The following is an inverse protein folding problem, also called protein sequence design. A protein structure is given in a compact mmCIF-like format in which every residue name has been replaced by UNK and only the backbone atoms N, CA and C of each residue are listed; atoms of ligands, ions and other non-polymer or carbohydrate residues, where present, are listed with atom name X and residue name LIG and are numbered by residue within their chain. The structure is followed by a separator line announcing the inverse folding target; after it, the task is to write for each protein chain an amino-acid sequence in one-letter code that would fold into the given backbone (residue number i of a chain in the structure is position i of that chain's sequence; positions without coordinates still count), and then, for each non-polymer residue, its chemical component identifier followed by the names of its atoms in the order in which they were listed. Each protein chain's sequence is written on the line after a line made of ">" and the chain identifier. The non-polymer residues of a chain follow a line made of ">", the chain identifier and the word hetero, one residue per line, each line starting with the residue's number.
data_IF_485970538846
#
_entry.id   IF_485970538846
#
_cell.length_a   1.000
_cell.length_b   1.000
_cell.length_c   1.000
_cell.angle_alpha   90.00
_cell.angle_beta   90.00
_cell.angle_gamma   90.00
#
_symmetry.space_group_name_H-M   'P 1'
#
loop_
_entity.id
_entity.type
_entity.pdbx_description
1 polymer ?
#
# COMPACT_ATOMS: atom_id res chain seq x y z
N UNK A 1 30.61 -25.96 -0.39
CA UNK A 1 29.02 -24.77 -0.78
C UNK A 1 29.27 -23.40 -1.77
N UNK A 2 28.91 -24.29 -3.21
CA UNK A 2 29.41 -23.39 -4.40
C UNK A 2 29.06 -21.87 -4.28
N UNK A 3 29.60 -21.06 -4.91
CA UNK A 3 29.51 -19.62 -4.91
C UNK A 3 28.30 -19.23 -4.96
N UNK A 4 27.70 -19.92 -5.84
CA UNK A 4 26.34 -19.55 -7.03
C UNK A 4 25.70 -19.73 -5.76
N UNK A 5 25.49 -20.78 -4.87
CA UNK A 5 24.02 -20.80 -3.84
C UNK A 5 24.33 -19.73 -2.86
N UNK A 6 25.05 -19.19 -2.23
CA UNK A 6 25.59 -17.83 -1.58
C UNK A 6 25.13 -16.75 -1.79
N UNK A 7 25.23 -16.32 -3.18
CA UNK A 7 24.86 -15.31 -3.87
C UNK A 7 23.11 -15.23 -4.22
N UNK A 8 22.48 -16.60 -4.33
CA UNK A 8 21.38 -16.95 -4.73
C UNK A 8 20.42 -16.67 -3.24
N UNK A 9 21.25 -17.18 -2.46
CA UNK A 9 20.75 -16.82 -0.65
C UNK A 9 20.69 -15.86 -0.28
N UNK A 10 21.74 -14.96 -0.13
CA UNK A 10 21.65 -13.51 0.06
C UNK A 10 20.53 -12.71 -0.29
N UNK A 11 20.82 -13.14 -1.91
CA UNK A 11 19.66 -12.10 -2.85
C UNK A 11 18.32 -12.65 -2.48
N UNK A 12 17.68 -13.62 -2.22
CA UNK A 12 16.60 -13.97 -1.74
C UNK A 12 16.47 -13.43 -0.32
N UNK A 13 17.20 -13.60 0.74
CA UNK A 13 17.31 -12.70 1.71
C UNK A 13 16.90 -11.33 2.22
N UNK A 14 17.53 -10.94 0.93
CA UNK A 14 17.59 -9.33 0.80
C UNK A 14 16.04 -9.38 -0.13
N UNK A 15 15.61 -9.91 -1.15
CA UNK A 15 14.00 -9.88 -1.48
C UNK A 15 13.21 -9.91 -0.23
N UNK A 16 13.01 -10.75 0.65
CA UNK A 16 12.24 -11.25 1.77
C UNK A 16 12.41 -10.37 2.43
N UNK A 17 13.35 -9.41 3.43
CA UNK A 17 13.37 -8.97 3.84
C UNK A 17 13.14 -7.27 3.27
N UNK A 18 13.23 -6.88 1.86
CA UNK A 18 12.90 -5.76 1.45
C UNK A 18 10.82 -6.29 1.51
N UNK A 19 10.91 -6.95 1.14
CA UNK A 19 9.48 -7.54 0.79
C UNK A 19 8.44 -7.34 2.37
N UNK A 20 9.04 -7.77 3.55
CA UNK A 20 8.48 -7.70 4.87
C UNK A 20 8.33 -6.04 5.05
N UNK A 21 9.53 -5.54 4.48
CA UNK A 21 9.37 -3.73 5.35
C UNK A 21 8.44 -3.18 4.44
N UNK A 22 8.00 -3.47 2.94
CA UNK A 22 6.83 -2.94 2.12
C UNK A 22 5.58 -3.23 2.40
N UNK A 23 5.45 -4.37 2.85
CA UNK A 23 4.42 -5.14 3.77
C UNK A 23 4.18 -4.35 5.08
N UNK A 24 4.88 -4.02 6.05
CA UNK A 24 4.72 -3.28 7.35
C UNK A 24 5.05 -2.16 7.36
N UNK A 25 5.29 -1.73 6.20
CA UNK A 25 4.91 0.12 6.00
C UNK A 25 3.72 0.44 5.75
N UNK A 26 3.14 -0.48 4.61
CA UNK A 26 2.20 -0.14 4.14
C UNK A 26 0.41 -0.11 5.30
N UNK A 27 0.20 -1.53 5.70
CA UNK A 27 -0.32 -2.40 6.39
C UNK A 27 0.12 -1.44 7.84
N UNK A 28 1.35 -1.55 8.44
CA UNK A 28 1.09 -0.31 9.57
C UNK A 28 0.59 1.07 9.69
N UNK A 29 1.32 1.54 8.56
CA UNK A 29 0.55 3.41 8.42
C UNK A 29 -1.18 2.87 7.71
N UNK A 30 -1.48 2.09 6.83
CA UNK A 30 -2.96 2.18 7.17
C UNK A 30 -3.53 1.62 8.56
N UNK A 31 -2.90 0.89 9.21
CA UNK A 31 -3.51 0.39 10.87
C UNK A 31 -3.40 1.80 11.43
N UNK A 32 -2.62 2.27 11.31
CA UNK A 32 -2.53 3.81 12.38
C UNK A 32 -3.76 4.80 12.27
N UNK A 33 -4.24 4.60 11.16
CA UNK A 33 -5.58 5.57 10.85
C UNK A 33 -6.44 5.07 11.85
N UNK A 34 -7.14 4.22 12.07
CA UNK A 34 -7.97 4.11 13.29
C UNK A 34 -7.71 4.37 14.75
N UNK A 35 -6.45 4.63 14.86
CA UNK A 35 -5.96 5.21 16.33
C UNK A 35 -6.23 6.86 16.22
N UNK A 36 -6.16 7.34 15.09
CA UNK A 36 -6.18 9.29 14.63
C UNK A 36 -7.74 9.38 14.33
N UNK A 37 -8.93 8.19 13.76
CA UNK A 37 -10.08 8.81 13.67
C UNK A 37 -10.41 9.99 14.64
N UNK A 38 -10.13 9.64 16.39
CA UNK A 38 -10.33 10.93 17.10
C UNK A 38 -10.56 12.30 16.65
N UNK A 39 -9.19 12.21 16.10
CA UNK A 39 -8.95 13.26 15.60
C UNK A 39 -8.83 13.99 14.73
N UNK A 40 -8.71 12.95 13.52
CA UNK A 40 -10.03 13.25 11.91
C UNK A 40 -10.81 14.20 12.52
N UNK A 41 -11.64 13.35 13.28
CA UNK A 41 -13.27 14.17 13.90
C UNK A 41 -13.17 15.40 14.22
N UNK A 42 -11.98 15.43 14.88
CA UNK A 42 -12.16 17.30 15.71
C UNK A 42 -11.08 18.10 14.75
N UNK A 43 -10.38 17.81 14.29
CA UNK A 43 -9.47 18.18 13.51
C UNK A 43 -9.90 18.68 12.10
N UNK A 44 -10.06 17.74 11.44
CA UNK A 44 -10.53 17.95 9.65
C UNK A 44 -12.82 18.08 10.04
N UNK A 45 -13.47 18.06 11.10
CA UNK A 45 -14.69 18.31 10.85
C UNK A 45 -15.02 16.87 9.73
N UNK A 46 -14.50 15.69 9.80
CA UNK A 46 -14.78 14.49 9.03
C UNK A 46 -15.85 13.98 9.93
N UNK A 47 -16.90 13.19 9.62
CA UNK A 47 -18.34 12.51 10.15
C UNK A 47 -17.41 11.26 10.43
N UNK A 48 -18.07 10.38 11.37
CA UNK A 48 -17.80 8.58 11.72
C UNK A 48 -18.60 7.91 10.63
N UNK A 49 -19.44 8.53 10.00
CA UNK A 49 -19.94 8.21 8.64
C UNK A 49 -18.67 8.40 7.41
N UNK A 50 -18.35 9.51 6.96
CA UNK A 50 -17.48 9.81 6.65
C UNK A 50 -15.97 8.94 6.39
N UNK A 51 -15.49 8.93 7.33
CA UNK A 51 -14.58 7.79 7.66
C UNK A 51 -14.76 6.33 7.03
N UNK A 52 -15.82 6.28 8.16
CA UNK A 52 -16.16 4.74 7.65
C UNK A 52 -16.58 4.49 5.36
N UNK A 53 -17.29 5.06 5.16
CA UNK A 53 -17.10 5.45 3.96
C UNK A 53 -15.75 5.15 2.95
N UNK A 54 -14.97 5.88 3.64
CA UNK A 54 -13.12 6.60 2.92
C UNK A 54 -12.41 4.81 3.50
N UNK A 55 -12.57 4.15 4.37
CA UNK A 55 -12.26 3.01 5.08
C UNK A 55 -12.77 2.04 3.79
N UNK A 56 -14.30 2.20 3.59
CA UNK A 56 -14.64 1.20 2.68
C UNK A 56 -14.39 1.15 1.11
N UNK A 57 -14.49 2.40 0.77
CA UNK A 57 -13.69 2.88 -0.78
C UNK A 57 -12.51 2.06 -0.34
N UNK A 58 -11.56 2.49 0.35
CA UNK A 58 -10.41 2.25 0.37
C UNK A 58 -10.38 0.37 0.28
N UNK A 59 -10.89 -0.30 0.96
CA UNK A 59 -11.25 -1.83 0.72
C UNK A 59 -11.42 -2.41 -1.07
N UNK A 60 -12.29 -1.62 -1.44
CA UNK A 60 -12.88 -1.59 -2.57
C UNK A 60 -11.55 -1.31 -3.72
N UNK A 61 -10.84 -0.18 -3.64
CA UNK A 61 -9.81 0.07 -4.34
C UNK A 61 -9.16 -0.98 -3.90
N UNK A 62 -8.54 -1.34 -2.73
CA UNK A 62 -7.50 -2.28 -2.80
C UNK A 62 -7.69 -3.56 -3.83
N UNK A 63 -9.23 -4.23 -3.29
CA UNK A 63 -9.55 -5.49 -4.04
C UNK A 63 -9.65 -4.88 -5.56
N UNK A 64 -9.72 -4.47 -6.54
CA UNK A 64 -9.82 -3.78 -7.47
C UNK A 64 -8.49 -3.32 -8.45
N UNK A 65 -7.52 -2.94 -7.66
CA UNK A 65 -6.13 -2.51 -8.12
C UNK A 65 -5.44 -3.70 -7.71
N UNK A 66 -5.63 -4.84 -7.07
CA UNK A 66 -4.61 -5.42 -7.02
C UNK A 66 -4.62 -6.47 -8.44
N UNK A 67 -5.24 -6.80 -8.83
CA UNK A 67 -5.05 -7.65 -10.16
C UNK A 67 -4.12 -6.67 -11.37
N UNK A 68 -4.91 -5.76 -11.63
CA UNK A 68 -3.95 -4.46 -12.01
C UNK A 68 -2.33 -4.65 -11.99
N UNK A 69 -2.16 -4.44 -10.40
CA UNK A 69 -0.57 -4.21 -10.24
C UNK A 69 0.09 -5.67 -10.42
N UNK A 70 -0.98 -6.81 -10.07
CA UNK A 70 -0.30 -7.98 -10.51
C UNK A 70 0.03 -7.96 -12.44
N UNK A 71 -1.02 -7.60 -12.99
CA UNK A 71 -0.32 -7.42 -14.47
C UNK A 71 0.77 -6.48 -14.94
N UNK A 72 0.97 -5.64 -14.51
CA UNK A 72 2.02 -4.68 -14.23
C UNK A 72 2.99 -5.65 -13.38
N UNK A 73 3.36 -6.00 -12.88
CA UNK A 73 4.03 -7.27 -11.91
C UNK A 73 4.65 -8.20 -12.79
N UNK A 74 3.91 -8.47 -13.59
CA UNK A 74 4.18 -10.12 -14.70
C UNK A 74 5.27 -9.33 -15.78
N UNK A 75 4.42 -7.78 -16.40
CA UNK A 75 4.96 -7.93 -17.10
C UNK A 75 6.36 -6.58 -17.26
N UNK A 76 6.29 -5.79 -16.27
CA UNK A 76 7.55 -5.01 -16.20
C UNK A 76 8.45 -5.38 -14.57
N UNK A 77 7.37 -6.51 -13.89
CA UNK A 77 8.46 -6.71 -12.67
C UNK A 77 8.04 -6.50 -11.66
N UNK A 78 7.68 -6.77 -10.32
CA UNK A 78 7.16 -6.29 -9.28
C UNK A 78 7.74 -5.09 -8.64
N UNK A 79 9.25 -5.10 -8.81
CA UNK A 79 9.60 -3.53 -8.25
C UNK A 79 9.03 -2.24 -8.51
N UNK A 80 8.18 -2.55 -9.85
CA UNK A 80 8.09 -1.67 -10.80
C UNK A 80 6.95 -1.04 -10.32
N UNK A 81 6.00 -2.39 -10.18
CA UNK A 81 4.39 -2.00 -9.83
C UNK A 81 4.85 -1.82 -8.29
N UNK A 82 5.50 -2.40 -7.25
CA UNK A 82 5.72 -1.51 -6.43
C UNK A 82 6.03 -0.24 -5.76
N UNK A 83 7.27 0.55 -6.78
CA UNK A 83 7.37 2.02 -6.76
C UNK A 83 5.78 2.46 -7.38
N UNK A 84 5.41 2.39 -8.68
CA UNK A 84 4.08 3.00 -8.62
C UNK A 84 2.81 3.38 -7.86
N UNK A 85 2.71 2.11 -6.98
CA UNK A 85 1.65 1.72 -5.68
C UNK A 85 2.40 2.64 -4.40
N UNK A 86 3.58 3.01 -4.52
CA UNK A 86 4.14 3.69 -3.47
C UNK A 86 4.08 5.11 -3.74
N UNK A 87 4.00 5.82 -5.17
CA UNK A 87 3.75 7.21 -5.52
C UNK A 87 2.60 7.48 -5.47
N UNK A 88 1.02 6.58 -5.72
CA UNK A 88 -0.10 6.83 -5.23
C UNK A 88 -0.69 6.64 -3.69
N UNK A 89 0.32 5.98 -3.30
CA UNK A 89 0.12 5.84 -1.63
C UNK A 89 0.96 7.22 -1.07
N UNK A 90 1.47 7.44 -1.08
CA UNK A 90 2.54 8.55 -0.79
C UNK A 90 1.67 9.75 -1.44
N UNK A 91 1.09 9.84 -2.11
CA UNK A 91 0.31 11.16 -2.92
C UNK A 91 -1.13 11.48 -1.85
N UNK A 92 -1.97 10.33 -1.81
CA UNK A 92 -2.85 10.23 -1.13
C UNK A 92 -2.53 10.61 0.63
N UNK A 93 -1.09 10.13 1.37
CA UNK A 93 -1.11 10.93 2.51
C UNK A 93 -0.47 12.30 2.24
N UNK A 94 0.31 12.39 1.43
CA UNK A 94 0.49 14.48 1.37
C UNK A 94 -1.06 14.78 0.97
N UNK A 95 -1.87 14.43 0.45
CA UNK A 95 -3.13 15.02 -0.40
C UNK A 95 -3.83 15.11 1.27
N UNK A 96 -3.69 14.05 2.04
CA UNK A 96 -4.28 14.55 3.08
C UNK A 96 -4.21 15.15 4.34
N UNK A 97 -3.02 15.57 4.20
CA UNK A 97 -2.04 16.53 5.02
C UNK A 97 -2.11 17.83 4.23
N UNK A 98 -1.82 18.19 3.23
CA UNK A 98 -2.53 19.58 2.40
C UNK A 98 -3.32 20.07 2.02
N UNK A 99 -4.23 19.44 1.93
CA UNK A 99 -5.40 19.70 1.24
C UNK A 99 -6.34 19.92 2.42
N UNK A 100 -7.65 20.52 1.67
CA UNK A 100 -8.85 21.18 2.09
C UNK A 100 -9.35 20.10 3.87
N UNK A 101 -9.93 20.59 4.44
CA UNK A 101 -10.74 19.84 5.41
C UNK A 101 -11.66 19.58 5.43
N UNK A 102 -12.51 18.90 3.82
CA UNK A 102 -13.65 18.40 3.69
C UNK A 102 -13.98 17.08 3.70
N UNK A 103 -14.79 16.73 4.04
CA UNK A 103 -15.22 15.49 4.26
C UNK A 103 -14.83 14.27 2.38
N UNK A 104 -15.61 15.03 1.73
CA UNK A 104 -15.26 14.49 0.08
C UNK A 104 -13.98 14.36 -0.01
N UNK A 105 -12.82 15.29 0.26
CA UNK A 105 -11.76 15.82 -0.06
C UNK A 105 -11.05 14.23 0.63
N UNK A 106 -11.39 14.43 1.85
CA UNK A 106 -10.67 12.86 2.80
C UNK A 106 -11.17 11.69 2.30
N UNK A 107 -12.32 11.45 1.88
CA UNK A 107 -12.62 10.13 1.20
C UNK A 107 -12.03 10.13 0.04
N UNK A 108 -12.09 10.54 -1.01
CA UNK A 108 -11.21 11.02 -2.67
C UNK A 108 -9.58 10.13 -1.83
N UNK A 109 -8.40 11.02 -1.22
CA UNK A 109 -7.41 10.73 -0.95
C UNK A 109 -7.01 9.45 0.12
N UNK A 110 -8.21 9.31 1.44
CA UNK A 110 -7.80 8.04 2.04
C UNK A 110 -8.56 6.63 1.14
N UNK A 111 -9.54 6.84 0.62
CA UNK A 111 -10.34 6.00 0.31
C UNK A 111 -9.45 5.24 -1.28
N UNK A 112 -9.65 6.66 -2.28
CA UNK A 112 -9.38 6.02 -4.00
C UNK A 112 -7.62 6.02 -3.67
N UNK A 113 -6.98 7.21 -3.04
CA UNK A 113 -5.58 6.91 -3.57
C UNK A 113 -4.71 6.31 -2.69
N UNK A 114 -4.83 6.34 -1.56
CA UNK A 114 -4.40 5.08 -0.89
C UNK A 114 -4.54 3.70 -1.15
N UNK A 115 -5.81 3.86 -1.45
CA UNK A 115 -6.79 2.32 -1.67
C UNK A 115 -5.90 1.43 -3.18
N UNK A 116 -5.32 1.94 -3.88
CA UNK A 116 -4.95 1.79 -4.98
C UNK A 116 -3.70 1.34 -4.72
N UNK A 117 -2.90 2.69 -4.03
CA UNK A 117 -1.63 2.38 -3.37
C UNK A 117 -1.22 1.10 -2.78
N UNK A 118 -2.40 0.60 -2.18
CA UNK A 118 -3.05 -1.01 -1.33
C UNK A 118 -2.69 -1.67 -1.76
N UNK A 119 -3.09 -1.71 -3.41
CA UNK A 119 -3.66 -2.53 -4.24
C UNK A 119 -1.99 -3.27 -4.21
N UNK A 120 -0.61 -2.60 -4.69
CA UNK A 120 0.45 -3.09 -5.36
C UNK A 120 1.48 -3.42 -3.95
N UNK A 121 1.24 -2.93 -2.77
CA UNK A 121 2.11 -2.67 -1.56
C UNK A 121 1.68 -3.41 -0.74
N UNK A 122 0.55 -3.67 -0.47
CA UNK A 122 -0.03 -5.15 0.35
C UNK A 122 0.80 -6.38 0.25
N UNK A 123 0.06 -7.21 0.15
CA UNK A 123 0.61 -8.92 0.37
C UNK A 123 0.82 -9.53 -0.85
N UNK A 124 -0.10 -9.50 -1.47
CA UNK A 124 0.17 -9.85 -3.33
C UNK A 124 1.24 -9.69 -4.04
N UNK A 125 1.73 -8.74 -4.65
CA UNK A 125 2.65 -8.14 -4.92
C UNK A 125 4.17 -8.64 -4.31
N UNK A 126 4.42 -7.73 -3.58
CA UNK A 126 5.63 -8.55 -2.27
C UNK A 126 5.63 -10.05 -2.50
N UNK A 127 4.94 -10.85 -1.72
CA UNK A 127 4.62 -12.38 -1.77
C UNK A 127 4.92 -13.06 -3.05
N UNK A 128 4.66 -12.62 -4.56
CA UNK A 128 4.76 -12.65 -5.64
C UNK A 128 6.41 -12.73 -6.26
N UNK A 129 7.06 -11.63 -5.83
CA UNK A 129 8.18 -11.57 -5.87
C UNK A 129 9.60 -12.71 -5.18
N UNK A 130 8.98 -12.55 -3.39
CA UNK A 130 9.38 -13.75 -2.89
C UNK A 130 9.64 -14.69 -3.37
N UNK A 131 8.31 -15.44 -4.03
CA UNK A 131 8.27 -16.35 -4.23
C UNK A 131 8.86 -16.76 -5.41
N UNK A 132 9.41 -16.15 -6.28
CA UNK A 132 10.64 -16.36 -7.44
C UNK A 132 11.45 -16.57 -6.84
N UNK A 133 12.21 -16.64 -5.58
CA UNK A 133 13.33 -16.92 -5.14
C UNK A 133 13.39 -17.72 -4.24
N UNK A 134 11.87 -18.48 -3.58
CA UNK A 134 12.03 -19.32 -2.80
C UNK A 134 11.26 -20.49 -3.54
N UNK A 135 11.23 -21.54 -4.26
CA UNK A 135 10.37 -22.44 -5.03
C UNK A 135 10.53 -23.66 -4.26
#
# INVERSE_FOLDING_TARGET
>A
MNSDKFFQSKTALITLVSACLVVLISLGVRQTFGLFFLDFNKFLNVSNTAFGFAIGMQMLMWGLTGPVFGAIADKYGGHIAIIIAFVFYGLGIYYLYSGPNTGLFFQLHLGILIGIGLGGTAISIPMSVVGKHFP
#
